data_IF_722242563648
#
_entry.id   IF_722242563648
#
_cell.length_a   1.000
_cell.length_b   1.000
_cell.length_c   1.000
_cell.angle_alpha   90.00
_cell.angle_beta   90.00
_cell.angle_gamma   90.00
#
_symmetry.space_group_name_H-M   'P 1'
#
loop_
_entity.id
_entity.type
_entity.pdbx_description
1 polymer ?
#
# COMPACT_ATOMS: atom_id res chain seq x y z
N UNK A 1 -7.76 71.29 -70.89
CA UNK A 1 -7.33 70.13 -69.33
C UNK A 1 -5.55 69.66 -70.08
N UNK A 2 -4.55 69.87 -69.91
CA UNK A 2 -3.27 69.16 -70.67
C UNK A 2 -3.70 67.78 -69.59
N UNK A 3 -3.50 66.15 -70.21
CA UNK A 3 -3.48 65.29 -69.84
C UNK A 3 -2.01 64.76 -69.64
N UNK A 4 -2.20 64.59 -68.40
CA UNK A 4 -0.68 64.13 -67.59
C UNK A 4 0.24 62.98 -68.99
N UNK A 5 1.42 63.35 -68.97
CA UNK A 5 2.04 62.19 -69.70
C UNK A 5 2.32 61.20 -69.05
N UNK A 6 2.83 59.80 -69.39
CA UNK A 6 3.29 58.42 -68.85
C UNK A 6 4.16 58.68 -67.73
N UNK A 7 5.25 59.29 -68.22
CA UNK A 7 6.74 60.11 -67.46
C UNK A 7 6.54 60.72 -66.29
N UNK A 8 5.31 61.58 -66.61
CA UNK A 8 4.83 62.27 -64.69
C UNK A 8 4.08 61.49 -64.22
N UNK A 9 3.63 60.58 -64.67
CA UNK A 9 2.44 59.74 -64.11
C UNK A 9 3.32 58.37 -63.14
N UNK A 10 4.55 57.97 -63.95
CA UNK A 10 5.46 57.15 -63.56
C UNK A 10 6.45 57.76 -62.15
N UNK A 11 7.03 58.98 -62.08
CA UNK A 11 6.99 59.61 -61.52
C UNK A 11 6.67 60.44 -59.75
N UNK A 12 4.91 60.35 -60.27
CA UNK A 12 4.12 60.88 -59.15
C UNK A 12 3.92 59.53 -58.20
N UNK A 13 3.92 58.46 -58.96
CA UNK A 13 3.28 57.25 -58.48
C UNK A 13 4.72 56.61 -57.54
N UNK A 14 5.99 56.40 -57.83
CA UNK A 14 7.40 56.19 -57.45
C UNK A 14 7.28 57.35 -56.19
N UNK A 15 7.22 57.97 -56.73
CA UNK A 15 7.18 59.25 -55.04
C UNK A 15 6.18 58.74 -53.73
N UNK A 16 4.77 58.50 -54.48
CA UNK A 16 3.81 57.90 -53.73
C UNK A 16 3.80 56.92 -52.74
N UNK A 17 4.77 55.34 -53.84
CA UNK A 17 5.23 54.49 -53.19
C UNK A 17 6.51 54.59 -51.91
N UNK A 18 6.98 55.77 -52.48
CA UNK A 18 8.21 56.10 -51.56
C UNK A 18 7.37 56.62 -49.92
N UNK A 19 6.68 56.99 -49.50
CA UNK A 19 5.97 58.16 -49.18
C UNK A 19 5.59 56.73 -48.37
N UNK A 20 4.88 56.05 -49.09
CA UNK A 20 3.74 55.29 -48.18
C UNK A 20 4.64 54.07 -47.56
N UNK A 21 5.86 53.99 -48.24
CA UNK A 21 6.92 52.46 -47.50
C UNK A 21 7.67 53.60 -46.41
N UNK A 22 7.88 54.57 -46.66
CA UNK A 22 8.22 55.32 -45.51
C UNK A 22 7.14 55.65 -43.62
N UNK A 23 5.91 55.54 -44.48
CA UNK A 23 4.83 55.78 -43.53
C UNK A 23 4.82 53.95 -42.79
N UNK A 24 4.82 53.07 -43.51
CA UNK A 24 5.04 51.58 -43.50
C UNK A 24 5.80 51.62 -41.98
N UNK A 25 7.01 52.05 -42.69
CA UNK A 25 8.25 51.46 -41.71
C UNK A 25 7.92 52.41 -40.40
N UNK A 26 7.58 53.75 -40.32
CA UNK A 26 7.12 54.30 -39.15
C UNK A 26 6.43 53.62 -38.46
N UNK A 27 4.89 53.14 -39.06
CA UNK A 27 4.00 52.52 -38.14
C UNK A 27 4.12 51.07 -37.58
N UNK A 28 5.22 50.32 -38.12
CA UNK A 28 5.94 49.33 -37.88
C UNK A 28 6.59 49.28 -36.80
N UNK A 29 7.44 50.48 -36.73
CA UNK A 29 8.15 50.80 -35.40
C UNK A 29 7.75 51.54 -34.12
N UNK A 30 6.38 51.72 -33.93
CA UNK A 30 5.61 52.54 -33.20
C UNK A 30 4.79 51.23 -32.58
N UNK A 31 4.38 50.11 -33.65
CA UNK A 31 3.57 48.97 -33.12
C UNK A 31 4.60 47.64 -32.56
N UNK A 32 6.18 47.88 -32.78
CA UNK A 32 7.14 47.49 -31.95
C UNK A 32 7.00 47.83 -30.36
N UNK A 33 7.29 48.94 -30.71
CA UNK A 33 7.51 49.95 -29.52
C UNK A 33 6.24 49.75 -28.44
N UNK A 34 4.98 50.08 -29.08
CA UNK A 34 3.52 49.69 -28.03
C UNK A 34 3.55 48.20 -27.50
N UNK A 35 4.26 47.21 -28.24
CA UNK A 35 4.22 45.99 -27.68
C UNK A 35 5.28 45.77 -26.78
N UNK A 36 6.51 45.82 -26.91
CA UNK A 36 7.60 46.21 -25.87
C UNK A 36 7.32 46.72 -24.99
N UNK A 37 6.18 48.03 -24.80
CA UNK A 37 5.75 48.52 -23.59
C UNK A 37 4.91 47.88 -22.66
N UNK A 38 3.75 46.80 -23.80
CA UNK A 38 2.88 46.48 -22.79
C UNK A 38 3.58 45.03 -21.94
N UNK A 39 4.09 44.69 -23.01
CA UNK A 39 5.03 43.39 -22.15
C UNK A 39 5.85 43.34 -21.01
N UNK A 40 6.08 44.61 -21.21
CA UNK A 40 7.21 45.05 -19.97
C UNK A 40 6.52 45.50 -18.79
N UNK A 41 5.36 46.38 -18.90
CA UNK A 41 4.59 46.58 -18.04
C UNK A 41 4.09 46.08 -17.50
N UNK A 42 3.04 44.52 -18.04
CA UNK A 42 2.84 43.38 -17.75
C UNK A 42 3.89 42.76 -16.64
N UNK A 43 4.80 42.34 -16.97
CA UNK A 43 5.74 41.62 -16.17
C UNK A 43 6.47 42.25 -15.07
N UNK A 44 6.62 43.59 -14.98
CA UNK A 44 6.40 44.23 -14.25
C UNK A 44 5.36 44.79 -12.89
N UNK A 45 4.03 44.53 -14.26
CA UNK A 45 2.70 44.87 -12.73
C UNK A 45 3.11 43.97 -11.67
N UNK A 46 2.18 44.33 -10.53
CA UNK A 46 2.71 43.87 -8.81
C UNK A 46 1.25 42.49 -9.31
N UNK A 47 0.41 42.34 -10.15
CA UNK A 47 -0.76 40.98 -10.57
C UNK A 47 0.70 39.91 -10.97
N UNK A 48 1.32 40.31 -12.06
CA UNK A 48 2.23 39.49 -12.77
C UNK A 48 3.39 38.65 -11.62
N UNK A 49 3.60 39.81 -10.54
CA UNK A 49 4.69 39.34 -9.58
C UNK A 49 3.85 38.31 -8.48
N UNK A 50 2.96 38.75 -7.87
CA UNK A 50 2.17 38.22 -7.25
C UNK A 50 1.70 36.98 -8.17
N UNK A 51 1.30 36.52 -8.98
CA UNK A 51 1.18 35.23 -9.56
C UNK A 51 2.52 34.46 -9.74
N UNK A 52 3.48 35.31 -9.95
CA UNK A 52 4.35 34.42 -10.03
C UNK A 52 4.97 33.44 -8.62
N UNK A 53 4.85 34.38 -7.72
CA UNK A 53 5.50 34.08 -6.37
C UNK A 53 4.29 33.37 -6.16
N UNK A 54 2.91 33.06 -6.38
CA UNK A 54 2.01 32.18 -6.39
C UNK A 54 2.01 30.29 -6.95
N UNK A 55 2.72 30.83 -8.06
CA UNK A 55 3.47 29.48 -8.95
C UNK A 55 4.17 29.13 -8.33
N UNK A 56 5.43 29.66 -7.69
CA UNK A 56 6.62 29.38 -7.21
C UNK A 56 6.05 28.62 -5.67
N UNK A 57 5.21 29.05 -5.05
CA UNK A 57 4.35 28.70 -4.02
C UNK A 57 4.07 27.36 -3.80
N UNK A 58 3.39 27.20 -5.34
CA UNK A 58 2.55 26.19 -5.31
C UNK A 58 3.48 24.88 -5.46
N UNK A 59 4.51 24.96 -6.28
CA UNK A 59 5.49 24.32 -7.03
C UNK A 59 6.52 23.68 -5.93
N UNK A 60 6.72 24.40 -4.75
CA UNK A 60 7.43 23.81 -3.25
C UNK A 60 6.37 22.92 -2.46
N UNK A 61 5.12 23.45 -2.63
CA UNK A 61 3.94 22.80 -1.59
C UNK A 61 3.71 20.87 -3.00
N UNK A 62 3.76 21.64 -3.72
CA UNK A 62 3.55 19.90 -4.56
C UNK A 62 4.63 18.85 -4.50
N UNK A 63 6.07 19.61 -4.73
CA UNK A 63 7.22 18.79 -4.16
C UNK A 63 7.02 18.74 -2.87
N UNK A 64 7.13 19.27 -1.97
CA UNK A 64 6.74 18.57 -0.23
C UNK A 64 6.16 17.29 -0.21
N UNK A 65 4.96 17.70 -0.91
CA UNK A 65 3.52 16.50 -1.08
C UNK A 65 3.76 15.56 -1.45
N UNK A 66 4.81 15.59 -2.59
CA UNK A 66 5.32 13.96 -3.67
C UNK A 66 6.28 13.58 -2.56
N UNK A 67 7.25 14.29 -2.19
CA UNK A 67 8.20 13.74 -1.31
C UNK A 67 7.51 13.40 0.00
N UNK A 68 6.73 14.01 0.84
CA UNK A 68 6.20 13.25 1.78
C UNK A 68 5.35 11.53 1.73
N UNK A 69 4.40 12.02 0.41
CA UNK A 69 3.66 10.37 -0.34
C UNK A 69 4.81 9.31 -1.10
N UNK A 70 5.92 9.70 -1.00
CA UNK A 70 7.04 8.76 -1.63
C UNK A 70 7.62 8.19 -0.29
N UNK A 71 7.68 9.16 0.72
CA UNK A 71 8.18 8.33 1.85
C UNK A 71 7.12 7.34 2.40
N UNK A 72 5.87 7.93 2.13
CA UNK A 72 4.43 7.23 3.33
C UNK A 72 4.82 5.78 2.61
N UNK A 73 5.12 5.72 1.23
CA UNK A 73 4.33 4.87 0.89
C UNK A 73 5.86 3.77 0.54
N UNK A 74 6.92 3.99 0.38
CA UNK A 74 8.32 2.98 1.02
C UNK A 74 8.27 2.42 2.29
N UNK A 75 7.76 3.56 3.29
CA UNK A 75 6.93 2.94 5.02
C UNK A 75 6.29 1.76 4.68
N UNK A 76 5.06 2.24 3.81
CA UNK A 76 3.70 0.89 4.15
C UNK A 76 4.49 -0.19 3.28
N UNK A 77 5.15 -0.12 2.39
CA UNK A 77 5.72 -1.14 1.70
C UNK A 77 6.97 -2.49 2.60
N UNK A 78 7.89 -1.22 3.47
CA UNK A 78 8.53 -2.31 4.10
C UNK A 78 7.09 -2.86 5.15
N UNK A 79 6.57 -2.82 5.63
CA UNK A 79 5.64 -2.92 7.04
C UNK A 79 5.00 -3.90 6.37
N UNK A 80 4.34 -3.98 5.23
CA UNK A 80 3.53 -4.93 4.22
C UNK A 80 4.45 -6.40 4.04
N UNK A 81 5.96 -6.24 4.23
CA UNK A 81 7.04 -7.04 3.79
C UNK A 81 6.74 -7.73 5.55
N UNK A 82 7.35 -6.98 6.13
CA UNK A 82 7.62 -7.47 7.63
C UNK A 82 6.33 -8.16 7.86
N UNK A 83 5.07 -7.56 7.82
CA UNK A 83 3.69 -8.52 8.36
C UNK A 83 3.80 -9.14 7.40
N UNK A 84 4.09 -9.83 6.48
CA UNK A 84 4.00 -11.03 5.40
C UNK A 84 5.28 -12.40 6.33
N UNK A 85 6.09 -11.73 7.00
CA UNK A 85 7.27 -12.02 6.96
C UNK A 85 6.54 -13.16 8.64
N UNK A 86 5.95 -12.22 9.24
CA UNK A 86 5.41 -12.40 10.56
C UNK A 86 4.30 -13.64 10.45
N UNK A 87 3.93 -13.45 8.87
CA UNK A 87 2.57 -14.44 9.44
C UNK A 87 3.04 -15.57 8.79
N UNK A 88 4.25 -15.76 7.99
CA UNK A 88 4.81 -17.29 7.79
C UNK A 88 5.21 -17.95 9.27
N UNK A 89 6.15 -17.01 9.41
CA UNK A 89 6.79 -17.63 10.62
C UNK A 89 5.52 -17.71 12.06
N UNK A 90 4.43 -17.17 12.14
CA UNK A 90 3.17 -17.77 12.99
C UNK A 90 2.81 -18.89 12.29
N UNK A 91 2.65 -19.29 10.92
CA UNK A 91 1.94 -20.32 10.35
C UNK A 91 3.16 -21.31 10.52
N UNK A 92 4.62 -21.65 10.81
CA UNK A 92 5.61 -21.66 10.69
C UNK A 92 5.39 -22.66 12.35
N UNK A 93 5.46 -22.05 13.13
CA UNK A 93 5.19 -22.28 14.55
C UNK A 93 3.53 -22.96 14.94
N UNK A 94 2.77 -22.57 13.92
CA UNK A 94 0.97 -23.59 14.02
C UNK A 94 1.52 -24.79 13.95
N UNK A 95 2.45 -25.14 12.52
CA UNK A 95 2.77 -26.17 12.11
C UNK A 95 3.78 -27.35 13.36
N UNK A 96 4.27 -26.56 13.56
CA UNK A 96 5.70 -27.04 14.47
C UNK A 96 4.45 -27.79 15.74
N UNK A 97 3.71 -26.56 16.44
CA UNK A 97 3.03 -27.24 17.52
C UNK A 97 1.76 -28.15 17.42
N UNK A 98 1.52 -28.46 15.85
CA UNK A 98 0.57 -29.53 15.66
C UNK A 98 1.22 -30.56 15.38
N UNK A 99 2.36 -30.84 15.05
CA UNK A 99 3.45 -31.68 14.66
C UNK A 99 3.82 -32.61 16.24
N UNK A 100 4.10 -31.85 17.09
CA UNK A 100 4.33 -32.33 17.87
C UNK A 100 3.50 -32.67 19.08
N UNK A 101 3.53 -34.25 18.97
CA UNK A 101 2.72 -34.82 19.76
C UNK A 101 2.71 -34.37 21.12
N UNK A 102 1.52 -33.70 21.39
CA UNK A 102 1.56 -33.36 23.26
C UNK A 102 2.26 -34.66 23.97
N UNK A 103 2.48 -34.85 24.44
CA UNK A 103 3.02 -35.72 25.47
C UNK A 103 2.44 -35.18 26.78
N UNK A 104 1.40 -36.30 27.10
CA UNK A 104 0.38 -36.14 27.81
C UNK A 104 1.24 -36.63 29.32
N UNK A 105 1.57 -35.42 29.97
CA UNK A 105 2.40 -36.16 31.30
C UNK A 105 3.90 -35.98 31.35
N UNK A 106 4.76 -35.27 30.68
CA UNK A 106 6.08 -34.78 30.80
C UNK A 106 6.57 -34.92 31.88
N UNK A 107 6.10 -34.09 33.06
CA UNK A 107 6.44 -33.91 34.16
C UNK A 107 5.86 -35.43 35.30
N UNK A 108 4.95 -36.37 34.29
CA UNK A 108 4.63 -37.21 35.41
C UNK A 108 4.15 -37.43 36.57
N UNK A 109 3.38 -36.06 36.39
CA UNK A 109 2.60 -35.64 37.74
C UNK A 109 1.11 -36.56 37.56
N UNK A 110 0.44 -36.23 38.89
CA UNK A 110 -0.94 -37.19 39.09
C UNK A 110 -0.97 -38.66 39.24
N UNK A 111 -2.02 -39.62 39.48
CA UNK A 111 -1.81 -40.85 39.81
C UNK A 111 -1.39 -41.97 38.30
N UNK A 112 -0.57 -42.72 38.97
CA UNK A 112 -0.63 -43.08 37.53
C UNK A 112 -1.62 -44.67 37.79
N UNK A 113 -2.22 -45.07 36.67
CA UNK A 113 -2.81 -45.98 36.38
C UNK A 113 -2.55 -47.40 36.77
N UNK A 114 -3.26 -47.91 37.55
CA UNK A 114 -2.54 -49.18 38.47
C UNK A 114 -2.73 -50.52 37.96
N UNK A 115 -3.64 -50.32 36.63
CA UNK A 115 -3.54 -51.52 35.80
C UNK A 115 -3.05 -51.12 34.35
N UNK A 116 -1.80 -52.37 33.72
CA UNK A 116 -1.21 -51.97 32.42
C UNK A 116 -2.17 -52.40 31.33
N UNK A 117 -2.45 -52.12 30.08
CA UNK A 117 -3.20 -52.49 28.75
C UNK A 117 -3.42 -53.87 29.14
N UNK A 118 -2.68 -54.41 29.28
CA UNK A 118 -3.12 -56.39 29.09
C UNK A 118 -3.58 -56.67 30.63
N UNK A 119 -3.43 -56.15 31.53
CA UNK A 119 -4.66 -56.39 32.62
C UNK A 119 -5.70 -56.03 32.17
N UNK A 120 -6.12 -54.89 31.97
CA UNK A 120 -7.21 -53.97 31.71
C UNK A 120 -7.90 -54.86 30.50
N UNK A 121 -7.01 -55.51 29.52
CA UNK A 121 -7.79 -56.83 28.36
C UNK A 121 -8.00 -57.63 29.23
N UNK A 122 -7.22 -58.32 30.49
CA UNK A 122 -8.04 -59.80 31.22
C UNK A 122 -9.10 -59.42 31.82
N UNK A 123 -9.34 -58.16 32.43
CA UNK A 123 -10.43 -57.86 33.26
C UNK A 123 -11.87 -57.83 32.19
N UNK A 124 -11.93 -57.30 31.18
CA UNK A 124 -12.85 -57.20 29.98
C UNK A 124 -13.49 -58.51 29.61
N UNK A 125 -12.37 -59.40 29.57
CA UNK A 125 -12.23 -60.57 29.15
C UNK A 125 -12.98 -61.61 30.39
N UNK A 126 -12.93 -61.23 31.61
CA UNK A 126 -13.58 -61.67 32.93
C UNK A 126 -14.99 -61.42 32.55
N UNK A 127 -14.70 -60.17 32.04
CA UNK A 127 -16.55 -59.34 32.40
C UNK A 127 -17.52 -60.51 30.93
N UNK A 128 -16.52 -60.68 30.15
CA UNK A 128 -17.03 -61.63 28.41
C UNK A 128 -17.31 -63.07 28.66
N UNK A 129 -16.21 -63.50 29.67
CA UNK A 129 -16.91 -64.73 30.22
C UNK A 129 -17.96 -64.95 31.67
N UNK A 130 -18.63 -63.64 31.56
CA UNK A 130 -19.83 -63.85 32.65
C UNK A 130 -19.86 -63.16 34.16
N UNK A 131 -18.68 -62.84 34.36
CA UNK A 131 -18.42 -62.54 35.83
C UNK A 131 -18.93 -61.03 35.96
N UNK A 132 -19.45 -61.38 37.07
CA UNK A 132 -19.78 -59.58 38.31
C UNK A 132 -18.68 -58.67 38.24
N UNK A 133 -19.19 -57.38 38.25
CA UNK A 133 -18.30 -56.10 38.24
C UNK A 133 -17.45 -56.43 39.79
N UNK A 134 -18.11 -56.87 40.67
CA UNK A 134 -18.14 -57.24 41.89
C UNK A 134 -17.18 -58.08 42.08
N UNK A 135 -17.28 -59.22 41.28
CA UNK A 135 -16.41 -60.84 41.25
C UNK A 135 -15.02 -60.09 41.18
N UNK A 136 -14.96 -59.77 40.17
CA UNK A 136 -13.83 -58.92 39.19
C UNK A 136 -12.91 -57.63 40.28
N UNK A 137 -14.03 -57.55 40.78
CA UNK A 137 -13.08 -56.31 41.68
C UNK A 137 -12.06 -57.05 42.82
N UNK A 138 -12.88 -58.10 43.16
CA UNK A 138 -12.49 -58.96 44.27
C UNK A 138 -11.40 -59.65 43.86
N UNK A 139 -11.40 -60.02 42.57
CA UNK A 139 -10.27 -61.05 42.14
C UNK A 139 -8.74 -59.99 42.18
N UNK A 140 -9.26 -58.43 41.57
CA UNK A 140 -8.11 -57.65 41.00
C UNK A 140 -7.63 -56.68 42.46
N UNK A 141 -8.56 -57.07 43.40
CA UNK A 141 -8.26 -56.41 44.82
C UNK A 141 -8.18 -55.06 44.34
N UNK A 142 -9.79 -54.48 44.16
CA UNK A 142 -9.70 -52.92 43.91
C UNK A 142 -11.59 -52.63 43.69
N UNK A 143 -11.61 -50.85 44.02
CA UNK A 143 -12.47 -50.49 43.69
C UNK A 143 -13.85 -51.16 42.96
N UNK A 144 -15.15 -51.58 42.91
CA UNK A 144 -16.34 -52.02 41.77
C UNK A 144 -16.20 -50.98 40.84
N UNK A 145 -16.06 -49.40 41.09
CA UNK A 145 -16.19 -48.26 40.64
C UNK A 145 -14.97 -48.46 39.57
N UNK A 146 -13.61 -48.68 40.19
CA UNK A 146 -12.88 -48.69 39.40
C UNK A 146 -12.61 -49.66 38.13
N UNK A 147 -13.27 -51.00 38.35
CA UNK A 147 -13.24 -51.86 37.53
C UNK A 147 -14.69 -51.34 36.41
N UNK A 148 -15.87 -50.79 37.27
CA UNK A 148 -16.40 -50.01 36.20
C UNK A 148 -16.24 -49.33 35.00
N UNK A 149 -15.31 -48.83 35.66
CA UNK A 149 -14.46 -47.24 34.45
C UNK A 149 -13.75 -48.42 33.67
N UNK A 150 -12.99 -48.80 34.12
CA UNK A 150 -12.10 -50.08 32.79
C UNK A 150 -13.00 -50.93 31.65
N UNK A 151 -13.86 -51.26 31.80
CA UNK A 151 -14.83 -51.79 30.86
C UNK A 151 -15.53 -50.74 30.21
N UNK A 152 -15.94 -49.66 30.99
CA UNK A 152 -16.87 -48.47 30.13
C UNK A 152 -16.12 -47.39 29.12
N UNK A 153 -14.53 -48.02 29.63
CA UNK A 153 -13.92 -46.86 28.76
C UNK A 153 -13.48 -47.66 27.45
#
# INVERSE_FOLDING_TARGET
>A
MARETQKEKIERLENELKNANETIQQLNNEISDMINKADNSFENSSTYKQMSKQIETLELKVKAITDTAEHNRKMYNAELKRNSDLIKEIQELKNENKSTPKVHNERGAGRKNRFTDSKILEIRKYRAEGKTIKEIATMFNCSVGLIHKLISE
#
